data_IF_369195291518
#
_entry.id   IF_369195291518
#
_cell.length_a   1.000
_cell.length_b   1.000
_cell.length_c   1.000
_cell.angle_alpha   90.00
_cell.angle_beta   90.00
_cell.angle_gamma   90.00
#
_symmetry.space_group_name_H-M   'P 1'
#
loop_
_entity.id
_entity.type
_entity.pdbx_description
1 polymer ?
#
# COMPACT_ATOMS: atom_id res chain seq x y z
N UNK A 1 -7.71 -19.14 -17.06
CA UNK A 1 -6.31 -18.79 -16.16
C UNK A 1 -6.52 -17.24 -15.85
N UNK A 2 -6.89 -17.00 -14.78
CA UNK A 2 -6.91 -15.99 -14.06
C UNK A 2 -5.68 -15.17 -14.40
N UNK A 3 -5.89 -14.51 -15.70
CA UNK A 3 -4.73 -13.40 -15.77
C UNK A 3 -4.03 -12.11 -14.44
N UNK A 4 -2.95 -12.09 -14.49
CA UNK A 4 -2.81 -11.23 -13.32
C UNK A 4 -2.87 -9.69 -13.42
N UNK A 5 -2.93 -9.40 -14.90
CA UNK A 5 -3.23 -8.28 -15.31
C UNK A 5 -4.89 -7.82 -15.95
N UNK A 6 -5.66 -8.77 -14.84
CA UNK A 6 -6.92 -7.47 -15.35
C UNK A 6 -6.99 -6.77 -14.69
N UNK A 7 -7.85 -5.40 -14.98
CA UNK A 7 -7.69 -3.74 -14.17
C UNK A 7 -8.59 -3.94 -13.00
N UNK A 8 -9.64 -4.89 -13.05
CA UNK A 8 -10.32 -4.83 -11.73
C UNK A 8 -9.82 -5.51 -10.99
N UNK A 9 -8.80 -6.38 -10.95
CA UNK A 9 -7.54 -7.12 -9.86
C UNK A 9 -6.60 -5.85 -8.96
N UNK A 10 -6.26 -5.03 -9.81
CA UNK A 10 -5.72 -4.02 -9.35
C UNK A 10 -6.35 -2.99 -9.07
N UNK A 11 -7.90 -2.73 -9.03
CA UNK A 11 -9.02 -2.47 -8.50
C UNK A 11 -9.27 -2.70 -6.85
N UNK A 12 -9.04 -3.68 -7.01
CA UNK A 12 -8.96 -4.72 -5.64
C UNK A 12 -8.05 -4.15 -4.67
N UNK A 13 -6.96 -4.49 -5.36
CA UNK A 13 -6.05 -3.93 -4.81
C UNK A 13 -6.04 -2.55 -4.53
N UNK A 14 -6.25 -1.94 -5.08
CA UNK A 14 -6.41 -0.24 -5.00
C UNK A 14 -7.25 0.25 -3.57
N UNK A 15 -8.62 -0.78 -4.08
CA UNK A 15 -9.34 -0.44 -2.32
C UNK A 15 -9.35 -1.10 -1.30
N UNK A 16 -8.53 -1.91 -1.55
CA UNK A 16 -8.13 -2.54 -0.41
C UNK A 16 -7.06 -2.23 0.50
N UNK A 17 -6.19 -1.73 -0.05
CA UNK A 17 -5.54 -0.48 0.52
C UNK A 17 -6.08 1.01 0.84
N UNK A 18 -6.77 1.14 0.49
CA UNK A 18 -7.54 2.46 0.89
C UNK A 18 -8.25 2.55 2.28
N UNK A 19 -8.71 1.36 2.37
CA UNK A 19 -9.92 0.75 3.63
C UNK A 19 -8.99 0.50 4.53
N UNK A 20 -7.28 0.05 4.18
CA UNK A 20 -6.66 -0.47 5.23
C UNK A 20 -6.15 1.03 5.64
N UNK A 21 -6.21 2.20 5.23
CA UNK A 21 -4.92 3.49 5.36
C UNK A 21 -6.35 3.98 5.65
N UNK A 22 -7.69 4.13 5.85
CA UNK A 22 -8.68 4.35 6.64
C UNK A 22 -8.73 3.64 7.92
N UNK A 23 -8.61 2.79 8.43
CA UNK A 23 -8.65 1.87 9.83
C UNK A 23 -8.22 2.60 10.50
N UNK A 24 -8.25 2.61 11.46
CA UNK A 24 -7.60 2.93 13.01
C UNK A 24 -7.13 1.99 13.73
N UNK A 25 -5.31 1.97 12.98
CA UNK A 25 -4.90 0.66 13.63
C UNK A 25 -4.04 1.44 15.40
N UNK A 26 -4.12 0.48 15.68
CA UNK A 26 -3.15 0.78 17.64
C UNK A 26 -2.56 1.19 17.63
N UNK A 27 -2.06 2.27 18.55
CA UNK A 27 -1.13 2.42 18.56
C UNK A 27 -0.20 1.93 19.34
N UNK A 28 0.57 0.78 18.79
CA UNK A 28 1.18 -0.38 19.90
C UNK A 28 2.13 -0.87 19.14
N UNK A 29 2.83 -1.58 19.22
CA UNK A 29 4.20 -2.56 18.85
C UNK A 29 3.54 -3.61 17.71
N UNK A 30 2.21 -4.42 17.92
CA UNK A 30 1.16 -4.61 16.64
C UNK A 30 0.55 -3.59 16.06
N UNK A 31 0.40 -2.52 16.18
CA UNK A 31 0.00 -2.41 15.03
C UNK A 31 1.15 -1.31 13.92
N UNK A 32 2.40 -1.17 14.41
CA UNK A 32 3.62 -1.27 13.50
C UNK A 32 3.77 -2.48 13.01
N UNK A 33 3.33 -3.48 13.85
CA UNK A 33 3.72 -4.75 12.80
C UNK A 33 3.04 -5.12 11.64
N UNK A 34 1.10 -4.64 11.87
CA UNK A 34 0.42 -4.75 10.91
C UNK A 34 0.80 -3.22 9.68
N UNK A 35 1.40 -2.28 10.13
CA UNK A 35 1.30 -1.58 9.04
C UNK A 35 2.58 -1.82 8.28
N UNK A 36 3.73 -2.26 8.91
CA UNK A 36 5.46 -2.66 7.95
C UNK A 36 4.64 -3.72 7.15
N UNK A 37 3.73 -4.60 7.48
CA UNK A 37 3.28 -6.31 7.00
C UNK A 37 2.79 -5.55 5.82
N UNK A 38 1.90 -4.77 5.90
CA UNK A 38 0.84 -4.05 5.14
C UNK A 38 1.50 -3.52 4.09
N UNK A 39 2.62 -2.46 4.75
CA UNK A 39 3.79 -2.23 3.65
C UNK A 39 4.64 -3.06 2.52
N UNK A 40 5.10 -4.56 2.98
CA UNK A 40 5.44 -5.08 2.52
C UNK A 40 4.62 -5.73 1.39
N UNK A 41 3.67 -6.38 1.90
CA UNK A 41 2.58 -6.91 1.01
C UNK A 41 2.62 -6.18 -0.21
N UNK A 42 2.10 -4.69 -0.03
CA UNK A 42 1.50 -3.81 -0.68
C UNK A 42 2.44 -2.95 -2.07
N UNK A 43 4.14 -3.44 -1.28
CA UNK A 43 4.95 -3.39 -2.16
C UNK A 43 5.42 -4.76 -3.17
N UNK A 44 5.23 -5.42 -2.73
CA UNK A 44 5.55 -6.41 -3.47
C UNK A 44 4.17 -7.26 -4.64
N UNK A 45 2.74 -6.51 -3.86
CA UNK A 45 2.12 -6.84 -5.12
C UNK A 45 2.31 -5.34 -6.32
N UNK A 46 2.59 -4.26 -5.81
CA UNK A 46 3.09 -3.34 -6.83
C UNK A 46 3.95 -3.81 -8.12
N UNK A 47 4.93 -3.91 -7.35
CA UNK A 47 6.12 -4.33 -8.22
C UNK A 47 5.72 -5.54 -9.31
N UNK A 48 4.44 -6.60 -8.65
CA UNK A 48 4.10 -7.78 -9.87
C UNK A 48 3.61 -6.97 -10.41
N UNK A 49 2.73 -5.61 -10.33
CA UNK A 49 1.76 -5.26 -11.21
C UNK A 49 2.73 -4.44 -12.69
N UNK A 50 3.55 -3.92 -11.95
CA UNK A 50 5.18 -3.23 -12.90
C UNK A 50 5.97 -4.15 -13.81
N UNK A 51 6.07 -5.33 -13.19
CA UNK A 51 6.35 -6.59 -13.60
C UNK A 51 5.34 -7.34 -14.87
N UNK A 52 4.35 -7.29 -14.88
CA UNK A 52 3.33 -7.64 -15.60
C UNK A 52 3.49 -6.76 -16.36
N UNK A 53 2.86 -5.54 -15.63
CA UNK A 53 2.99 -4.19 -17.26
C UNK A 53 3.62 -4.17 -18.10
N UNK A 54 5.12 -4.22 -17.80
CA UNK A 54 6.18 -3.89 -18.65
C UNK A 54 6.08 -5.41 -19.87
N UNK A 55 5.64 -6.45 -19.72
CA UNK A 55 5.22 -7.30 -20.66
C UNK A 55 4.10 -7.03 -21.64
N UNK A 56 3.50 -6.17 -21.28
CA UNK A 56 2.07 -6.28 -22.13
C UNK A 56 2.27 -5.07 -23.41
N UNK A 57 2.95 -4.60 -23.36
CA UNK A 57 3.86 -3.53 -24.27
C UNK A 57 2.79 -2.27 -24.56
N UNK A 58 3.07 -0.90 -24.85
CA UNK A 58 2.50 0.22 -24.85
C UNK A 58 1.34 0.06 -25.86
N UNK A 59 1.25 -0.78 -26.60
CA UNK A 59 0.45 -1.16 -28.01
C UNK A 59 -1.14 -1.53 -27.46
N UNK A 60 -0.84 -1.76 -26.23
CA UNK A 60 -2.20 -2.90 -25.30
C UNK A 60 -3.50 -1.79 -25.20
N UNK A 61 -4.59 -2.30 -25.55
CA UNK A 61 -5.98 -1.22 -25.39
C UNK A 61 -6.19 -0.72 -23.72
N UNK A 62 -6.13 -1.79 -23.16
CA UNK A 62 -5.82 -1.44 -21.59
C UNK A 62 -4.33 -0.90 -20.79
N UNK A 63 -3.38 -0.68 -21.91
CA UNK A 63 -2.48 -0.06 -21.16
C UNK A 63 -2.52 1.01 -20.38
N UNK A 64 -2.73 2.02 -20.65
CA UNK A 64 -3.74 3.63 -20.77
C UNK A 64 -4.67 3.41 -19.02
N UNK A 65 -5.20 2.28 -18.97
CA UNK A 65 -5.88 2.31 -17.60
C UNK A 65 -5.41 1.42 -16.51
N UNK A 66 -4.20 0.76 -16.78
CA UNK A 66 -3.31 0.17 -15.96
C UNK A 66 -2.60 1.38 -15.51
N UNK A 67 -1.92 2.11 -16.72
CA UNK A 67 -0.76 3.08 -16.06
C UNK A 67 -1.54 3.89 -15.16
N UNK A 68 -2.40 4.31 -15.24
CA UNK A 68 -2.92 5.31 -14.30
C UNK A 68 -3.11 4.53 -13.08
N UNK A 69 -4.17 3.60 -13.20
CA UNK A 69 -4.54 2.08 -11.20
C UNK A 69 -3.08 2.03 -10.97
N UNK A 70 -1.77 1.43 -11.44
CA UNK A 70 -0.50 1.51 -11.37
C UNK A 70 0.17 2.89 -10.46
N UNK A 71 -0.56 4.06 -10.75
CA UNK A 71 -0.03 5.33 -11.04
C UNK A 71 -0.59 5.41 -8.98
N UNK A 72 -1.76 5.51 -9.51
CA UNK A 72 -2.58 5.36 -8.28
C UNK A 72 -2.51 4.73 -7.04
N UNK A 73 -2.47 3.46 -7.48
CA UNK A 73 -1.66 2.21 -6.05
C UNK A 73 -0.18 2.53 -5.72
N UNK A 74 0.83 3.32 -6.39
CA UNK A 74 1.78 3.90 -5.82
C UNK A 74 1.91 4.93 -5.05
N UNK A 75 0.96 5.82 -5.41
CA UNK A 75 0.65 7.29 -4.56
C UNK A 75 0.32 6.07 -2.90
N UNK A 76 -0.91 5.15 -2.87
CA UNK A 76 -1.25 4.80 -1.62
C UNK A 76 -0.19 3.89 -1.03
N UNK A 77 0.39 3.42 -2.00
CA UNK A 77 1.82 2.68 -0.97
C UNK A 77 2.90 3.72 -0.61
N UNK A 78 3.01 4.75 -1.33
CA UNK A 78 3.64 6.09 -0.59
C UNK A 78 2.76 6.20 1.14
N UNK A 79 1.91 6.33 0.61
CA UNK A 79 0.85 7.31 2.12
C UNK A 79 1.30 6.15 3.24
N UNK A 80 1.07 4.79 2.66
CA UNK A 80 1.44 3.90 3.33
C UNK A 80 2.66 3.53 4.12
N UNK A 81 3.70 3.64 3.55
CA UNK A 81 5.08 4.31 3.90
C UNK A 81 4.94 5.33 5.14
N UNK A 82 4.42 6.39 4.66
CA UNK A 82 4.79 7.53 5.10
C UNK A 82 3.65 7.89 6.36
N UNK A 83 3.38 6.70 6.55
CA UNK A 83 2.12 6.36 7.97
C UNK A 83 2.94 5.45 8.82
N UNK A 84 3.23 4.47 8.19
CA UNK A 84 4.69 3.87 8.78
C UNK A 84 5.95 4.59 9.49
N UNK A 85 6.42 5.26 8.87
CA UNK A 85 7.52 6.37 9.14
C UNK A 85 6.95 7.55 10.77
N UNK A 86 5.52 7.69 10.48
CA UNK A 86 5.02 8.81 11.33
C UNK A 86 4.53 8.04 12.68
N UNK A 87 3.98 7.13 12.69
CA UNK A 87 3.80 5.73 13.82
C UNK A 87 5.19 5.21 14.60
N UNK A 88 6.26 5.24 13.86
CA UNK A 88 7.65 4.28 14.15
C UNK A 88 8.79 5.96 14.90
N UNK A 89 8.22 6.95 14.47
CA UNK A 89 8.78 8.25 15.24
C UNK A 89 7.85 8.34 16.29
N UNK A 90 6.32 8.17 16.26
CA UNK A 90 5.15 8.68 17.32
C UNK A 90 6.03 7.93 18.52
N UNK A 91 6.06 6.51 18.16
CA UNK A 91 6.44 5.42 19.49
C UNK A 91 8.12 5.66 19.89
N UNK A 92 9.03 6.28 18.97
CA UNK A 92 10.37 6.66 19.65
C UNK A 92 10.41 8.17 20.61
N UNK A 93 9.27 8.54 20.37
CA UNK A 93 9.00 10.32 20.88
C UNK A 93 9.75 9.79 22.14
N UNK A 94 10.20 10.63 22.77
CA UNK A 94 10.40 10.72 24.58
C UNK A 94 9.91 11.96 25.02
N UNK A 95 8.29 11.00 25.30
CA UNK A 95 7.22 11.34 26.00
C UNK A 95 6.24 10.62 25.87
N UNK A 96 5.88 9.64 25.27
CA UNK A 96 4.71 8.45 25.06
C UNK A 96 4.78 8.15 27.01
N UNK A 97 5.72 7.69 27.12
CA UNK A 97 5.49 7.26 28.62
C UNK A 97 5.44 7.89 30.09
N UNK A 98 3.96 8.93 29.85
CA UNK A 98 4.00 9.90 30.63
C UNK A 98 2.67 10.56 30.89
N UNK A 99 1.84 9.67 30.84
CA UNK A 99 0.35 10.35 31.34
C UNK A 99 -0.24 8.98 32.30
N UNK A 100 -0.04 9.27 33.11
CA UNK A 100 -1.24 8.54 34.73
C UNK A 100 -2.75 9.05 34.24
N UNK A 101 -3.25 8.52 34.77
CA UNK A 101 -3.64 8.28 36.65
C UNK A 101 -3.25 6.70 36.73
#
# INVERSE_FOLDING_TARGET
SPSSMDPSHLDAHIQQLEAFLQMNVPQDSNGVNTLLQAYQRYSQSLQGFLNEFSKLGDAHPQANVLKQKITVFFELVKRLKDKCAAYAAGLNAPGAAGAGP
#
